data_IF_066337862241
#
_entry.id   IF_066337862241
#
_cell.length_a   1.000
_cell.length_b   1.000
_cell.length_c   1.000
_cell.angle_alpha   90.00
_cell.angle_beta   90.00
_cell.angle_gamma   90.00
#
_symmetry.space_group_name_H-M   'P 1'
#
loop_
_entity.id
_entity.type
_entity.pdbx_description
1 polymer ?
#
# COMPACT_ATOMS: atom_id res chain seq x y z
N UNK A 1 -12.05 15.16 10.08
CA UNK A 1 -10.70 14.33 11.06
C UNK A 1 -10.53 13.35 10.03
N UNK A 2 -9.99 12.29 9.62
CA UNK A 2 -10.36 11.39 9.25
C UNK A 2 -10.94 9.96 9.92
N UNK A 3 -11.60 8.63 9.21
CA UNK A 3 -11.72 7.76 9.63
C UNK A 3 -10.46 6.72 9.39
N UNK A 4 -10.17 5.78 10.80
CA UNK A 4 -9.48 4.67 10.18
C UNK A 4 -9.87 3.55 11.34
N UNK A 5 -9.82 2.28 10.22
CA UNK A 5 -10.08 1.30 10.73
C UNK A 5 -9.01 -0.15 10.69
N UNK A 6 -9.25 -1.10 11.87
CA UNK A 6 -8.49 -2.24 11.42
C UNK A 6 -9.15 -3.59 11.89
N UNK A 7 -9.14 -4.81 11.09
CA UNK A 7 -9.85 -6.09 11.46
C UNK A 7 -8.72 -7.28 11.85
N UNK A 8 -8.18 -7.84 12.60
CA UNK A 8 -7.43 -8.61 12.46
C UNK A 8 -8.63 -10.03 12.94
N UNK A 9 -7.93 -10.87 12.59
CA UNK A 9 -9.05 -12.57 13.05
C UNK A 9 -8.06 -13.14 13.40
N UNK A 10 -8.06 -14.23 14.65
CA UNK A 10 -7.80 -14.92 15.41
C UNK A 10 -8.23 -16.49 15.11
N UNK A 11 -7.29 -17.48 13.97
CA UNK A 11 -8.27 -18.75 14.31
C UNK A 11 -7.27 -19.72 12.96
N UNK A 12 -7.36 -20.93 12.76
CA UNK A 12 -6.89 -21.51 11.76
C UNK A 12 -7.91 -21.37 10.82
N UNK A 13 -8.76 -21.12 10.67
CA UNK A 13 -9.64 -20.43 9.15
C UNK A 13 -8.81 -19.94 8.08
N UNK A 14 -9.26 -21.10 7.11
CA UNK A 14 -7.78 -20.78 5.64
C UNK A 14 -8.76 -19.33 4.97
N UNK A 15 -9.45 -18.56 5.25
CA UNK A 15 -10.19 -17.57 4.78
C UNK A 15 -11.44 -16.76 5.48
N UNK A 16 -11.04 -15.40 6.04
CA UNK A 16 -11.97 -14.87 6.38
C UNK A 16 -12.19 -13.61 5.53
N UNK A 17 -13.73 -12.96 5.39
CA UNK A 17 -14.20 -12.00 4.68
C UNK A 17 -13.87 -10.46 5.20
N UNK A 18 -12.88 -10.06 5.09
CA UNK A 18 -11.85 -9.16 5.64
C UNK A 18 -12.45 -8.14 4.98
N UNK A 19 -12.46 -8.13 3.70
CA UNK A 19 -12.22 -7.11 2.64
C UNK A 19 -14.18 -6.44 2.84
N UNK A 20 -15.07 -7.29 2.74
CA UNK A 20 -16.47 -6.92 3.15
C UNK A 20 -16.26 -6.44 4.83
N UNK A 21 -15.83 -6.98 6.17
CA UNK A 21 -15.60 -6.30 7.41
C UNK A 21 -14.94 -4.78 6.88
N UNK A 22 -14.09 -4.43 6.37
CA UNK A 22 -13.33 -3.20 6.28
C UNK A 22 -14.01 -2.60 5.74
N UNK A 23 -14.94 -2.96 4.59
CA UNK A 23 -16.03 -1.96 4.20
C UNK A 23 -16.98 -1.55 4.90
N UNK A 24 -17.53 -1.89 5.93
CA UNK A 24 -18.53 -1.89 6.61
C UNK A 24 -18.35 -1.12 7.76
N UNK A 25 -17.13 -1.50 8.77
CA UNK A 25 -16.34 -0.88 9.17
C UNK A 25 -16.06 0.86 8.59
N UNK A 26 -15.16 0.81 7.73
CA UNK A 26 -15.56 2.55 6.99
C UNK A 26 -16.52 2.93 6.84
N UNK A 27 -17.40 2.36 5.82
CA UNK A 27 -18.82 3.10 5.84
C UNK A 27 -19.52 3.62 7.22
N UNK A 28 -19.43 3.00 8.46
CA UNK A 28 -19.98 3.95 9.64
C UNK A 28 -18.91 4.94 9.88
N UNK A 29 -17.77 4.91 9.38
CA UNK A 29 -16.61 6.38 10.00
C UNK A 29 -16.74 7.11 8.15
N UNK A 30 -17.44 6.61 7.35
CA UNK A 30 -17.53 7.72 6.15
C UNK A 30 -17.69 9.29 6.51
N UNK A 31 -18.89 9.61 7.84
CA UNK A 31 -18.94 10.88 7.34
C UNK A 31 -17.62 11.60 8.33
N UNK A 32 -16.13 11.10 8.61
CA UNK A 32 -15.29 11.67 9.10
C UNK A 32 -14.17 12.29 7.96
N UNK A 33 -14.73 11.25 6.62
CA UNK A 33 -13.60 11.87 5.51
C UNK A 33 -14.49 10.85 4.48
N UNK A 34 -14.83 11.95 3.28
CA UNK A 34 -15.76 11.56 2.53
C UNK A 34 -15.21 11.67 0.78
N UNK A 35 -13.66 11.84 1.04
CA UNK A 35 -13.26 12.26 -0.23
C UNK A 35 -12.51 11.29 -0.87
N UNK A 36 -11.87 9.87 -0.26
CA UNK A 36 -10.90 8.90 -0.26
C UNK A 36 -10.74 7.89 0.91
N UNK A 37 -10.73 6.90 0.05
CA UNK A 37 -10.82 5.36 0.88
C UNK A 37 -9.72 4.61 0.32
N UNK A 38 -9.03 3.52 1.46
CA UNK A 38 -8.04 2.51 1.02
C UNK A 38 -7.45 2.20 1.95
N UNK A 39 -6.96 0.85 1.66
CA UNK A 39 -7.27 -0.92 2.25
C UNK A 39 -6.24 -1.11 2.15
N UNK A 40 -5.34 -2.13 3.53
CA UNK A 40 -4.47 -2.95 3.11
C UNK A 40 -4.49 -4.23 3.38
N UNK A 41 -4.75 -4.92 2.72
CA UNK A 41 -5.32 -5.86 2.47
C UNK A 41 -4.20 -6.94 2.42
N UNK A 42 -4.35 -7.84 3.24
CA UNK A 42 -3.25 -9.10 3.82
C UNK A 42 -3.78 -10.22 3.75
N UNK A 43 -3.35 -11.08 2.68
CA UNK A 43 -3.70 -12.75 2.58
C UNK A 43 -2.60 -13.74 2.79
N UNK A 44 -2.76 -14.79 2.29
CA UNK A 44 -1.74 -15.94 2.58
C UNK A 44 -0.15 -15.22 1.85
N UNK A 45 0.56 -15.52 2.54
CA UNK A 45 1.91 -15.33 2.25
C UNK A 45 2.54 -16.72 1.22
N UNK A 46 3.58 -15.76 0.21
CA UNK A 46 3.85 -16.52 -0.70
C UNK A 46 5.46 -16.71 -0.44
N UNK A 47 6.35 -17.13 0.11
CA UNK A 47 7.41 -17.31 0.33
C UNK A 47 8.46 -17.14 -1.50
N UNK A 48 8.89 -15.65 -1.89
CA UNK A 48 9.64 -16.08 -2.96
C UNK A 48 8.89 -15.49 -4.00
N UNK A 49 7.29 -14.78 -3.94
CA UNK A 49 6.82 -14.34 -4.35
C UNK A 49 6.33 -13.26 -4.31
N UNK A 50 6.17 -11.96 -4.66
CA UNK A 50 6.17 -10.41 -5.14
C UNK A 50 4.56 -10.32 -5.47
N UNK A 51 3.99 -9.43 -5.04
CA UNK A 51 2.74 -8.92 -5.44
C UNK A 51 3.29 -7.66 -5.56
N UNK A 52 3.50 -6.74 -6.45
CA UNK A 52 3.30 -5.17 -6.50
C UNK A 52 2.39 -4.67 -6.88
N UNK A 53 1.98 -3.63 -6.59
CA UNK A 53 0.71 -2.74 -7.37
C UNK A 53 1.31 -1.33 -7.45
N UNK A 54 0.81 -0.74 -8.81
CA UNK A 54 1.53 0.59 -9.40
C UNK A 54 -0.05 1.36 -9.42
N UNK A 55 -0.11 2.71 -9.85
CA UNK A 55 -0.78 4.00 -10.21
C UNK A 55 -0.57 3.90 -11.72
N UNK A 56 -1.77 4.04 -12.41
CA UNK A 56 -1.20 3.99 -13.98
C UNK A 56 -1.92 5.40 -14.18
N UNK A 57 -1.24 6.18 -15.02
CA UNK A 57 -1.03 7.52 -15.49
C UNK A 57 -2.88 7.35 -16.52
N UNK A 58 -3.35 8.20 -16.66
CA UNK A 58 -4.52 8.61 -17.97
C UNK A 58 -4.47 7.12 -19.14
N UNK A 59 -5.72 6.80 -19.09
CA UNK A 59 -5.95 5.45 -20.19
C UNK A 59 -4.89 5.75 -21.06
N UNK A 60 -4.52 6.55 -22.02
CA UNK A 60 -3.97 6.99 -22.90
C UNK A 60 -2.54 6.43 -22.96
N UNK A 61 -2.03 6.33 -21.76
CA UNK A 61 -0.73 6.31 -21.82
C UNK A 61 -0.27 4.94 -21.35
N UNK A 62 -1.27 4.21 -20.19
CA UNK A 62 -1.39 3.24 -19.39
C UNK A 62 -0.58 1.67 -19.71
N UNK A 63 -0.47 1.71 -21.07
CA UNK A 63 0.09 0.47 -21.98
C UNK A 63 1.64 1.17 -21.99
N UNK A 64 1.82 2.03 -22.09
CA UNK A 64 3.25 2.15 -22.37
C UNK A 64 4.27 2.38 -21.10
N UNK A 65 3.26 2.73 -19.72
CA UNK A 65 3.63 2.66 -17.93
C UNK A 65 4.18 1.15 -18.06
N UNK A 66 2.76 0.40 -18.70
CA UNK A 66 3.17 -0.92 -18.23
C UNK A 66 4.43 -1.79 -18.76
N UNK A 67 4.39 -1.55 -20.10
CA UNK A 67 5.70 -1.78 -20.76
C UNK A 67 6.69 -1.65 -20.27
N UNK A 68 6.86 0.13 -19.85
CA UNK A 68 8.15 0.23 -19.04
C UNK A 68 8.57 -0.76 -17.79
N UNK A 69 6.91 -1.20 -16.92
CA UNK A 69 6.96 -2.00 -15.48
C UNK A 69 7.90 -3.21 -16.08
N UNK A 70 7.07 -3.86 -16.77
CA UNK A 70 7.14 -5.36 -17.10
C UNK A 70 9.06 -5.52 -17.96
N UNK A 71 9.38 -4.13 -18.22
CA UNK A 71 11.06 -4.38 -18.77
C UNK A 71 11.94 -4.68 -17.38
N UNK A 72 11.43 -3.25 -16.80
CA UNK A 72 12.15 -2.89 -15.45
C UNK A 72 12.58 -4.20 -14.55
N UNK A 73 11.16 -4.28 -14.32
CA UNK A 73 10.87 -6.11 -13.38
C UNK A 73 11.93 -7.47 -14.62
N UNK A 74 12.02 -7.49 -15.66
CA UNK A 74 12.65 -8.04 -16.20
C UNK A 74 14.03 -7.72 -15.79
N UNK A 75 14.59 -6.68 -16.15
CA UNK A 75 16.15 -6.13 -16.04
C UNK A 75 16.47 -6.28 -14.81
N UNK A 76 15.51 -6.27 -13.58
CA UNK A 76 16.05 -6.86 -12.21
C UNK A 76 15.62 -8.60 -11.71
N UNK A 77 15.57 -8.65 -12.98
CA UNK A 77 15.43 -10.21 -12.83
C UNK A 77 14.51 -11.00 -12.66
N UNK A 78 13.20 -10.12 -12.03
CA UNK A 78 11.59 -10.35 -11.46
C UNK A 78 11.08 -11.34 -13.04
N UNK A 79 10.62 -12.54 -12.43
CA UNK A 79 10.14 -13.34 -13.63
C UNK A 79 8.10 -13.09 -12.84
N UNK A 80 7.24 -12.72 -14.01
CA UNK A 80 5.77 -12.39 -14.04
C UNK A 80 5.22 -13.52 -13.84
N UNK A 81 4.58 -13.98 -13.28
CA UNK A 81 3.61 -15.19 -12.99
C UNK A 81 2.30 -14.70 -13.48
N UNK A 82 1.71 -13.18 -12.65
CA UNK A 82 0.25 -12.88 -13.28
C UNK A 82 0.26 -11.81 -12.91
N UNK A 83 -0.62 -11.09 -13.71
CA UNK A 83 -0.61 -9.61 -14.37
C UNK A 83 -2.23 -9.28 -14.38
N UNK A 84 -2.90 -7.98 -13.69
CA UNK A 84 -4.25 -7.57 -14.03
C UNK A 84 -4.05 -6.55 -14.14
N UNK A 85 -4.56 -5.74 -14.82
CA UNK A 85 -5.20 -4.02 -14.95
C UNK A 85 -6.89 -4.33 -14.48
N UNK A 86 -6.83 -3.40 -13.33
CA UNK A 86 -8.08 -2.90 -12.28
C UNK A 86 -8.06 -1.57 -12.11
N UNK A 87 -9.41 -1.06 -12.61
CA UNK A 87 -9.83 0.74 -12.46
C UNK A 87 -8.27 1.42 -13.30
N UNK A 88 -7.57 2.25 -12.12
CA UNK A 88 -6.45 2.75 -12.45
C UNK A 88 -4.89 2.24 -12.02
N UNK A 89 -5.43 1.05 -11.94
CA UNK A 89 -4.24 0.26 -11.45
C UNK A 89 -3.74 -1.15 -12.38
N UNK A 90 -2.44 -1.13 -12.17
CA UNK A 90 -1.30 -2.10 -12.83
C UNK A 90 -1.15 -3.60 -11.29
N UNK A 91 -1.91 -4.36 -11.46
CA UNK A 91 -1.17 -5.49 -10.72
C UNK A 91 -0.46 -6.63 -10.73
N UNK A 92 0.83 -7.24 -10.44
CA UNK A 92 1.53 -7.55 -11.13
C UNK A 92 2.00 -8.68 -9.38
N UNK A 93 2.20 -9.74 -10.14
CA UNK A 93 2.55 -11.27 -9.48
C UNK A 93 3.99 -11.23 -10.09
N UNK A 94 5.14 -11.32 -9.44
CA UNK A 94 6.36 -11.79 -9.61
C UNK A 94 7.58 -12.65 -9.01
N UNK A 95 7.91 -13.91 -9.41
CA UNK A 95 9.07 -14.78 -8.60
C UNK A 95 10.61 -13.87 -8.19
N UNK A 96 10.59 -13.27 -7.52
CA UNK A 96 12.24 -12.25 -7.09
C UNK A 96 12.22 -12.82 -5.05
N UNK A 97 13.86 -13.61 -5.65
CA UNK A 97 14.41 -13.89 -3.98
C UNK A 97 15.62 -13.26 -3.59
N UNK A 98 15.72 -12.04 -4.69
CA UNK A 98 16.89 -11.21 -4.28
C UNK A 98 16.18 -10.18 -3.41
N UNK A 99 17.16 -8.78 -3.52
CA UNK A 99 16.98 -7.73 -2.43
C UNK A 99 15.89 -6.67 -3.08
N UNK A 100 14.24 -6.84 -2.32
CA UNK A 100 12.99 -6.17 -1.90
C UNK A 100 13.56 -4.69 -2.01
N UNK A 101 14.43 -3.98 -0.94
CA UNK A 101 14.61 -2.83 -0.84
C UNK A 101 15.36 -2.43 -2.01
N UNK A 102 15.71 -2.75 -2.74
CA UNK A 102 16.81 -2.61 -4.72
C UNK A 102 15.88 -2.52 -5.44
N UNK A 103 14.59 -3.15 -5.32
CA UNK A 103 13.54 -3.51 -5.81
C UNK A 103 12.55 -2.44 -6.14
N UNK A 104 12.34 -2.48 -4.90
CA UNK A 104 11.73 -0.81 -4.68
C UNK A 104 11.82 0.27 -5.31
N UNK A 105 13.48 0.35 -4.77
CA UNK A 105 13.39 1.49 -5.22
C UNK A 105 13.80 1.72 -7.19
N UNK A 106 14.35 0.82 -7.55
CA UNK A 106 14.42 0.65 -8.62
C UNK A 106 13.00 0.60 -9.77
N UNK A 107 11.57 -0.14 -9.02
CA UNK A 107 10.44 0.18 -9.46
C UNK A 107 9.66 1.72 -9.37
N UNK A 108 10.28 2.50 -8.29
CA UNK A 108 9.84 4.06 -7.84
C UNK A 108 10.38 4.67 -8.85
N UNK A 109 11.48 4.36 -9.37
CA UNK A 109 12.15 5.26 -10.43
C UNK A 109 11.76 5.14 -11.71
N UNK A 110 10.97 3.96 -12.20
CA UNK A 110 10.16 3.80 -13.25
C UNK A 110 8.61 3.88 -13.14
N UNK A 111 8.27 3.50 -12.28
CA UNK A 111 6.51 4.24 -12.01
C UNK A 111 6.24 4.12 -10.36
N UNK A 112 4.90 4.78 -10.36
CA UNK A 112 4.49 5.03 -8.82
C UNK A 112 4.25 3.63 -8.16
N UNK A 113 4.87 3.30 -7.42
CA UNK A 113 4.61 1.99 -6.76
C UNK A 113 3.36 2.50 -5.36
N UNK A 114 2.38 1.21 -5.82
CA UNK A 114 1.72 1.77 -4.34
C UNK A 114 2.07 0.76 -3.29
N UNK A 115 2.05 -0.52 -3.62
CA UNK A 115 2.94 -1.56 -2.39
C UNK A 115 3.57 -2.84 -3.01
N UNK A 116 4.78 -2.94 -2.59
CA UNK A 116 5.05 -4.52 -2.13
C UNK A 116 4.71 -5.11 -0.80
N UNK A 117 4.79 -6.66 -1.43
CA UNK A 117 4.37 -7.31 -0.19
C UNK A 117 4.27 -9.23 -0.64
N UNK A 118 4.81 -10.19 0.08
CA UNK A 118 4.50 -10.96 -0.41
C UNK A 118 3.04 -11.20 -0.01
N UNK A 119 2.34 -11.02 0.89
CA UNK A 119 0.80 -10.67 1.60
C UNK A 119 -0.14 -9.74 1.42
N UNK A 120 1.03 -8.65 1.38
CA UNK A 120 0.16 -7.03 1.39
C UNK A 120 -0.17 -6.94 -0.11
N UNK A 121 -1.43 -6.22 -0.09
CA UNK A 121 -2.14 -5.69 -1.39
C UNK A 121 -2.49 -3.99 -0.67
N UNK A 122 -2.16 -3.08 -1.31
CA UNK A 122 -3.12 -1.84 -0.74
C UNK A 122 -4.02 -1.37 -2.21
N UNK A 123 -4.61 -1.23 -1.63
CA UNK A 123 -5.93 -0.53 -2.71
C UNK A 123 -6.24 1.04 -2.13
N UNK A 124 -6.06 1.80 -3.02
CA UNK A 124 -6.56 3.23 -2.68
C UNK A 124 -6.81 3.85 -3.62
N UNK A 125 -8.39 4.79 -3.53
CA UNK A 125 -9.04 5.58 -4.75
C UNK A 125 -9.39 6.60 -4.19
N UNK A 126 -10.09 7.75 -4.87
CA UNK A 126 -11.04 8.65 -4.73
C UNK A 126 -12.54 8.02 -4.30
N UNK A 127 -13.54 8.70 -3.24
CA UNK A 127 -14.53 8.02 -3.11
C UNK A 127 -14.77 7.28 -1.47
N UNK A 128 -15.66 6.82 -1.55
CA UNK A 128 -16.13 6.19 -0.31
C UNK A 128 -15.85 4.63 -0.57
N UNK A 129 -15.96 4.18 1.10
CA UNK A 129 -15.66 2.64 0.60
C UNK A 129 -16.33 1.76 -0.56
N UNK A 130 -17.90 2.69 -0.28
CA UNK A 130 -18.23 1.14 -1.84
C UNK A 130 -17.78 1.44 -2.90
N UNK A 131 -17.54 3.20 -3.15
CA UNK A 131 -17.03 3.64 -4.55
C UNK A 131 -15.71 2.67 -5.25
N UNK A 132 -14.83 2.21 -4.39
CA UNK A 132 -13.64 1.80 -3.76
C UNK A 132 -14.18 0.25 -4.62
N UNK A 133 -14.59 -0.30 -3.71
CA UNK A 133 -15.31 -1.60 -3.57
C UNK A 133 -15.51 -1.68 -5.01
N UNK A 134 -16.63 -0.94 -5.34
CA UNK A 134 -17.13 -1.38 -6.74
C UNK A 134 -16.27 -1.27 -8.17
N UNK A 135 -14.80 -0.21 -7.63
CA UNK A 135 -13.73 -1.05 -8.82
C UNK A 135 -12.95 -2.09 -8.47
N UNK A 136 -12.73 -2.42 -7.29
CA UNK A 136 -11.85 -3.11 -7.29
C UNK A 136 -11.75 -4.29 -6.52
N UNK A 137 -13.01 -4.67 -6.47
CA UNK A 137 -13.44 -5.93 -6.07
C UNK A 137 -12.92 -6.38 -4.13
N UNK A 138 -13.07 -5.18 -3.53
CA UNK A 138 -12.23 -5.09 -1.99
C UNK A 138 -13.46 -6.22 -1.62
N UNK A 139 -14.43 -5.94 -1.64
CA UNK A 139 -15.75 -6.76 -0.75
C UNK A 139 -15.28 -8.92 -0.34
N UNK A 140 -14.42 -8.73 -2.34
CA UNK A 140 -14.34 -9.93 -2.14
C UNK A 140 -12.79 -10.54 -1.86
N UNK A 141 -12.13 -10.06 -1.01
CA UNK A 141 -10.90 -10.25 -0.86
C UNK A 141 -11.22 -11.23 0.64
N UNK A 142 -10.00 -12.19 0.29
CA UNK A 142 -10.39 -12.81 1.68
C UNK A 142 -8.93 -12.87 2.55
N UNK A 143 -8.80 -12.99 3.33
CA UNK A 143 -7.21 -12.57 4.48
C UNK A 143 -7.31 -12.75 5.79
N UNK A 144 -6.26 -13.06 6.57
CA UNK A 144 -5.85 -12.72 8.16
C UNK A 144 -6.80 -11.60 9.12
N UNK A 145 -6.00 -10.46 7.99
CA UNK A 145 -6.06 -9.25 8.57
C UNK A 145 -6.26 -8.12 7.60
N UNK A 146 -6.17 -6.58 8.14
CA UNK A 146 -6.03 -5.57 6.69
C UNK A 146 -6.28 -4.21 8.20
N UNK A 147 -6.11 -3.09 7.07
CA UNK A 147 -6.15 -1.45 7.77
C UNK A 147 -7.49 -0.99 6.26
N UNK A 148 -8.11 -0.28 7.09
CA UNK A 148 -8.77 0.71 5.91
C UNK A 148 -8.51 1.99 6.54
N UNK A 149 -8.98 3.17 5.84
CA UNK A 149 -8.63 4.55 6.15
C UNK A 149 -9.63 5.26 5.02
N UNK A 150 -10.71 6.25 5.50
CA UNK A 150 -11.14 7.40 5.26
C UNK A 150 -11.02 9.12 5.63
N UNK A 151 -9.95 9.42 3.94
CA UNK A 151 -9.74 10.99 4.45
C UNK A 151 -10.72 11.78 3.99
N UNK A 152 -10.23 12.95 5.03
CA UNK A 152 -11.07 14.26 4.64
C UNK A 152 -9.59 15.06 4.14
N UNK A 153 -9.61 15.62 3.23
CA UNK A 153 -8.85 16.39 2.71
C UNK A 153 -9.49 17.89 2.84
N UNK A 154 -8.19 18.69 3.62
CA UNK A 154 -8.95 19.60 4.12
C UNK A 154 -7.97 21.43 3.36
N UNK A 155 -6.98 20.64 2.89
CA UNK A 155 -6.09 21.67 2.05
C UNK A 155 -5.46 21.25 0.86
N UNK A 156 -5.43 19.85 0.68
CA UNK A 156 -4.69 19.17 -0.39
C UNK A 156 -5.46 18.55 -1.43
N UNK A 157 -5.12 18.85 -2.93
CA UNK A 157 -5.82 17.62 -4.00
C UNK A 157 -6.32 16.33 -3.58
N UNK A 158 -7.27 16.14 -3.83
CA UNK A 158 -8.04 15.04 -3.57
C UNK A 158 -7.28 13.95 -4.77
N UNK A 159 -6.71 13.42 -4.35
CA UNK A 159 -5.78 12.26 -5.08
C UNK A 159 -5.59 10.80 -4.97
N UNK A 160 -5.43 9.44 -4.77
CA UNK A 160 -5.77 8.32 -4.37
C UNK A 160 -3.60 8.43 -3.80
N UNK A 161 -2.80 9.18 -4.64
CA UNK A 161 -1.52 8.83 -4.02
C UNK A 161 -1.08 9.50 -2.88
N UNK A 162 -1.83 10.42 -2.78
CA UNK A 162 -2.34 11.19 -1.06
C UNK A 162 -2.89 10.52 -0.22
N UNK A 163 -3.75 9.30 -0.55
CA UNK A 163 -4.57 8.70 0.87
C UNK A 163 -3.71 7.41 1.26
N UNK A 164 -4.38 7.05 2.24
CA UNK A 164 -4.02 6.37 3.12
C UNK A 164 -4.47 5.26 2.52
N UNK A 165 -3.98 4.05 2.91
CA UNK A 165 -2.84 3.92 3.37
C UNK A 165 -1.33 3.81 3.01
N UNK A 166 -0.16 4.11 3.80
CA UNK A 166 1.17 4.43 2.86
C UNK A 166 1.78 3.29 3.13
N UNK A 167 2.55 2.79 2.86
CA UNK A 167 3.56 1.56 2.40
C UNK A 167 5.25 2.23 2.98
N UNK A 168 5.23 0.98 3.14
CA UNK A 168 7.08 1.62 3.80
C UNK A 168 8.04 1.44 2.66
N UNK A 169 8.23 2.29 1.83
CA UNK A 169 9.14 2.38 0.71
C UNK A 169 10.39 1.66 1.07
N UNK A 170 10.78 0.61 0.11
CA UNK A 170 11.99 0.05 0.43
C UNK A 170 11.50 -1.47 1.53
N UNK A 171 10.83 -2.15 2.10
CA UNK A 171 10.33 -3.25 2.82
C UNK A 171 9.31 -3.81 2.08
N UNK A 172 9.06 -5.64 2.53
CA UNK A 172 7.97 -5.82 2.22
C UNK A 172 6.90 -6.17 3.06
N UNK A 173 5.86 -5.83 3.18
CA UNK A 173 4.47 -6.21 3.73
C UNK A 173 4.22 -5.15 5.24
N UNK A 174 4.69 -3.87 5.06
CA UNK A 174 4.14 -2.93 6.04
C UNK A 174 4.13 -1.99 5.09
N UNK A 175 2.99 -1.67 6.16
CA UNK A 175 1.41 -0.47 5.89
C UNK A 175 1.05 0.35 7.02
N UNK A 176 1.10 1.23 6.73
CA UNK A 176 0.33 2.24 8.22
C UNK A 176 -1.14 3.27 7.36
N UNK A 177 -2.02 2.96 8.46
CA UNK A 177 -3.07 4.22 8.56
C UNK A 177 -2.90 5.03 9.42
N UNK A 178 -2.79 6.48 9.57
CA UNK A 178 -2.58 7.16 10.65
C UNK A 178 -3.79 8.06 10.29
N UNK A 179 -3.92 9.02 11.52
CA UNK A 179 -4.98 10.04 11.64
C UNK A 179 -3.86 11.19 12.75
N UNK A 180 -3.37 11.83 12.31
CA UNK A 180 -2.46 13.00 13.06
C UNK A 180 -1.45 13.53 12.00
N UNK A 181 -0.80 14.35 12.96
CA UNK A 181 0.33 14.84 12.30
C UNK A 181 1.65 14.76 13.15
N UNK A 182 2.64 14.69 12.43
CA UNK A 182 4.14 14.26 13.07
C UNK A 182 4.98 15.86 13.25
N UNK A 183 5.14 16.45 14.03
CA UNK A 183 5.50 17.77 14.15
C UNK A 183 7.25 18.03 13.59
N UNK A 184 8.06 17.06 14.15
CA UNK A 184 9.18 16.64 13.73
C UNK A 184 9.69 15.94 12.43
N UNK A 185 8.88 15.48 11.17
CA UNK A 185 8.90 14.05 10.29
C UNK A 185 10.27 15.00 9.31
N UNK A 186 10.20 16.45 9.01
CA UNK A 186 11.30 16.56 8.10
C UNK A 186 12.52 16.06 9.05
N UNK A 187 12.96 16.17 9.79
CA UNK A 187 13.91 15.82 10.99
C UNK A 187 14.16 14.56 10.92
N UNK A 188 13.05 13.83 11.02
CA UNK A 188 13.40 12.54 11.49
C UNK A 188 13.43 11.53 9.83
N UNK A 189 12.95 12.35 8.50
CA UNK A 189 13.33 12.16 7.16
C UNK A 189 14.68 11.88 7.08
N UNK A 190 15.19 12.94 7.23
CA UNK A 190 17.11 12.95 6.85
C UNK A 190 18.16 12.56 7.38
N UNK A 191 17.21 12.27 9.00
CA UNK A 191 18.02 10.90 9.44
C UNK A 191 18.07 9.58 8.82
N UNK A 192 16.83 9.38 8.37
CA UNK A 192 16.72 7.64 7.63
C UNK A 192 17.35 7.59 6.13
N UNK A 193 17.20 9.19 5.48
CA UNK A 193 17.77 9.52 4.42
C UNK A 193 19.34 9.25 4.63
N UNK A 194 19.80 10.02 5.63
CA UNK A 194 21.58 9.87 6.00
C UNK A 194 21.86 8.16 5.79
N UNK A 195 20.61 7.32 6.53
CA UNK A 195 21.12 5.84 6.32
C UNK A 195 21.08 5.01 5.18
N UNK A 196 20.59 5.95 4.36
CA UNK A 196 20.29 5.46 2.86
C UNK A 196 18.87 4.94 2.16
N UNK A 197 17.86 5.48 2.99
CA UNK A 197 16.29 5.17 2.99
C UNK A 197 15.76 6.09 2.26
N UNK A 198 14.67 5.57 1.24
CA UNK A 198 14.09 6.71 0.15
C UNK A 198 12.60 6.68 0.79
N UNK A 199 11.78 7.99 0.32
CA UNK A 199 10.95 8.17 0.52
C UNK A 199 10.27 8.99 -1.35
N UNK A 200 8.70 8.56 -1.45
CA UNK A 200 8.07 8.67 -2.37
C UNK A 200 6.88 9.74 -2.54
N UNK A 201 6.59 10.17 -1.05
CA UNK A 201 5.99 11.15 -0.56
C UNK A 201 6.68 12.27 0.21
N UNK A 202 5.86 13.49 0.49
CA UNK A 202 6.10 14.36 1.30
C UNK A 202 5.39 13.87 2.70
N UNK A 203 4.73 13.11 2.30
CA UNK A 203 3.63 12.63 4.01
C UNK A 203 4.62 11.98 5.31
N UNK A 204 4.02 12.66 6.23
CA UNK A 204 4.99 12.48 7.39
C UNK A 204 4.29 10.37 7.96
N UNK A 205 2.95 10.33 7.36
CA UNK A 205 2.92 8.78 7.48
C UNK A 205 4.09 8.33 6.74
N UNK A 206 4.35 8.38 5.45
CA UNK A 206 5.48 7.42 4.90
C UNK A 206 6.23 7.03 5.59
N UNK A 207 7.02 8.38 6.97
CA UNK A 207 8.08 8.54 7.70
C UNK A 207 7.94 7.57 8.83
N UNK A 208 6.38 7.26 9.16
CA UNK A 208 6.22 6.44 10.07
C UNK A 208 5.88 4.77 9.39
N UNK A 209 5.80 4.62 8.55
CA UNK A 209 6.00 3.33 7.73
C UNK A 209 7.34 2.66 7.91
N UNK A 210 8.52 3.74 7.39
CA UNK A 210 9.63 3.31 6.76
C UNK A 210 10.57 3.23 8.02
N UNK A 211 10.20 3.80 8.95
CA UNK A 211 10.86 3.90 10.36
C UNK A 211 10.50 2.71 11.40
N UNK A 212 8.95 2.65 10.99
CA UNK A 212 8.84 0.99 11.88
C UNK A 212 8.72 0.04 11.02
N UNK A 213 8.95 -0.34 10.02
CA UNK A 213 9.58 -0.84 9.36
C UNK A 213 11.43 -1.41 9.47
N UNK A 214 12.24 -0.50 9.29
CA UNK A 214 13.59 -0.18 9.50
C UNK A 214 13.78 -1.24 10.84
N UNK A 215 13.15 -0.42 12.30
CA UNK A 215 12.73 -0.87 13.62
C UNK A 215 12.37 -2.63 13.43
N UNK A 216 11.51 -2.87 13.03
CA UNK A 216 11.34 -3.99 13.04
C UNK A 216 12.29 -5.09 12.54
N UNK A 217 13.05 -5.14 11.45
CA UNK A 217 13.92 -5.32 10.69
C UNK A 217 14.59 -5.59 11.13
N UNK A 218 15.88 -4.31 12.75
CA UNK A 218 16.29 -4.35 13.65
C UNK A 218 16.16 -5.51 14.85
N UNK A 219 14.82 -5.65 15.06
CA UNK A 219 14.36 -7.04 15.61
C UNK A 219 13.96 -6.21 17.13
N UNK A 220 13.63 -4.91 16.99
CA UNK A 220 12.44 -4.51 18.12
C UNK A 220 11.47 -5.40 17.86
N UNK A 221 10.55 -5.64 19.16
CA UNK A 221 9.51 -6.00 19.11
C UNK A 221 8.31 -4.56 19.67
N UNK A 222 7.34 -4.70 19.18
CA UNK A 222 6.22 -4.20 19.57
C UNK A 222 5.56 -4.54 20.93
N UNK A 223 5.76 -3.73 22.30
CA UNK A 223 5.30 -3.77 23.67
C UNK A 223 3.85 -3.96 23.54
N UNK A 224 3.35 -4.30 24.39
CA UNK A 224 1.90 -4.15 24.47
C UNK A 224 1.31 -3.17 25.05
#
# INVERSE_FOLDING_TARGET
MCGIAGIMYKGEAQTFDTGEALIRMLDGCQHRGPDSTGFALYGEARPGELKLRFFLDDKSDSKAGIEVIQQRLSELGAVITAESEIGANYRVTVKYDADVQNLAYEMERAARVISIGTSLEIVKDVGSAHDVDDRYSVGEYQGSHGLGHVRLATESDVKPEASHPFWATGFADVAIVHNGQITNYWKMRRRLEQRGFEFTTDNDSELIAVYLADKLAQGAVLND
#
